data_IF_054237900344
#
_entry.id   IF_054237900344
#
_cell.length_a   1.000
_cell.length_b   1.000
_cell.length_c   1.000
_cell.angle_alpha   90.00
_cell.angle_beta   90.00
_cell.angle_gamma   90.00
#
_symmetry.space_group_name_H-M   'P 1'
#
loop_
_entity.id
_entity.type
_entity.pdbx_description
1 polymer ?
#
# COMPACT_ATOMS: atom_id res chain seq x y z
N UNK A 1 -4.73 -3.46 -7.48
CA UNK A 1 -4.15 -2.20 -7.85
C UNK A 1 -2.76 -2.90 -7.51
N UNK A 2 -1.44 -2.88 -8.81
CA UNK A 2 -0.34 -2.93 -8.82
C UNK A 2 0.54 -1.77 -8.71
N UNK A 3 1.17 -1.35 -8.42
CA UNK A 3 2.31 -0.31 -7.63
C UNK A 3 3.75 -0.88 -8.29
N UNK A 4 4.70 0.06 -9.17
CA UNK A 4 5.84 -0.28 -9.20
C UNK A 4 6.50 0.61 -8.31
N UNK A 5 7.58 -0.24 -7.90
CA UNK A 5 8.93 0.74 -7.03
C UNK A 5 10.00 -0.36 -7.66
N UNK A 6 10.90 0.66 -6.93
CA UNK A 6 12.52 1.11 -7.35
C UNK A 6 12.63 -0.32 -6.42
N UNK A 7 12.70 -0.48 -5.32
CA UNK A 7 12.96 -1.34 -4.53
C UNK A 7 11.62 -2.22 -3.56
N UNK A 8 11.75 -3.29 -3.33
CA UNK A 8 10.41 -3.89 -2.87
C UNK A 8 10.82 -3.95 -1.08
N UNK A 9 11.67 -4.40 -1.08
CA UNK A 9 12.24 -4.52 0.39
C UNK A 9 12.03 -3.11 1.21
N UNK A 10 12.43 -1.99 0.52
CA UNK A 10 12.53 -0.54 1.34
C UNK A 10 10.58 -0.39 0.98
N UNK A 11 10.31 -0.92 0.04
CA UNK A 11 8.93 -0.74 0.16
C UNK A 11 8.13 -1.34 1.51
N UNK A 12 8.33 -2.67 1.32
CA UNK A 12 7.55 -3.00 2.27
C UNK A 12 7.83 -2.76 3.57
N UNK A 13 9.38 -2.26 4.17
CA UNK A 13 9.30 -1.53 5.18
C UNK A 13 8.55 -0.36 5.86
N UNK A 14 8.09 0.54 4.42
CA UNK A 14 7.72 1.32 4.13
C UNK A 14 5.95 1.06 4.53
N UNK A 15 5.51 0.62 3.71
CA UNK A 15 4.45 0.07 3.97
C UNK A 15 3.87 -0.52 5.28
N UNK A 16 4.50 -1.80 5.96
CA UNK A 16 4.38 -2.57 7.00
C UNK A 16 4.46 -2.01 8.16
N UNK A 17 5.58 -0.91 8.39
CA UNK A 17 6.18 -0.34 9.49
C UNK A 17 5.72 0.92 9.44
N UNK A 18 5.61 1.81 8.88
CA UNK A 18 4.93 3.20 8.79
C UNK A 18 3.74 3.56 8.36
N UNK A 19 3.01 3.00 7.65
CA UNK A 19 1.53 2.90 7.21
C UNK A 19 0.90 1.76 7.85
N UNK A 20 1.58 0.75 8.76
CA UNK A 20 0.83 -0.44 9.56
C UNK A 20 0.35 -0.85 8.52
N UNK A 21 0.43 -1.27 7.16
CA UNK A 21 -0.74 -1.94 6.32
C UNK A 21 -0.51 -3.36 6.72
N UNK A 22 -1.43 -4.10 6.70
CA UNK A 22 -1.35 -5.88 6.67
C UNK A 22 -0.70 -6.23 5.87
N UNK A 23 0.71 -7.30 5.97
CA UNK A 23 1.47 -7.45 4.72
C UNK A 23 1.19 -9.37 5.26
N UNK A 24 0.57 -9.38 3.44
CA UNK A 24 0.17 -10.67 3.31
C UNK A 24 1.00 -11.42 3.02
N UNK A 25 2.07 -11.49 1.74
CA UNK A 25 3.25 -12.35 1.68
C UNK A 25 4.26 -11.70 0.92
N UNK A 26 5.56 -11.49 1.05
CA UNK A 26 6.35 -11.17 -0.35
C UNK A 26 7.07 -12.46 -1.02
N UNK A 27 7.03 -12.33 -2.11
CA UNK A 27 7.40 -13.57 -2.81
C UNK A 27 8.68 -12.93 -4.23
N UNK A 28 10.22 -12.82 -3.84
CA UNK A 28 10.90 -12.28 -4.63
C UNK A 28 11.17 -10.42 -4.59
N UNK A 29 11.01 -9.62 -5.67
CA UNK A 29 10.14 -8.74 -6.38
C UNK A 29 8.68 -8.32 -6.07
N UNK A 30 8.28 -9.33 -5.46
CA UNK A 30 6.72 -8.96 -5.39
C UNK A 30 6.37 -8.24 -3.98
N UNK A 31 5.36 -7.70 -3.52
CA UNK A 31 5.00 -7.79 -1.82
C UNK A 31 3.76 -7.30 -2.02
N UNK A 32 2.90 -7.82 -1.40
CA UNK A 32 1.03 -8.05 -1.27
C UNK A 32 0.77 -7.59 0.15
N UNK A 33 -0.09 -6.54 0.00
CA UNK A 33 -0.92 -5.72 1.32
C UNK A 33 -2.24 -5.79 1.03
N UNK A 34 -2.83 -6.10 2.50
CA UNK A 34 -4.73 -5.75 2.67
C UNK A 34 -4.60 -4.51 2.85
N UNK A 35 -4.75 -3.20 2.41
CA UNK A 35 -5.57 -2.12 2.37
C UNK A 35 -7.33 -1.65 3.03
N UNK A 36 -7.81 -2.68 4.20
CA UNK A 36 -8.78 -2.57 4.42
C UNK A 36 -10.03 -3.31 3.28
N UNK A 37 -9.63 -4.31 2.71
CA UNK A 37 -10.36 -5.15 1.89
C UNK A 37 -9.97 -4.71 0.60
N UNK A 38 -9.23 -4.42 0.07
CA UNK A 38 -8.46 -4.42 -1.03
C UNK A 38 -7.04 -5.01 -1.19
N UNK A 39 -6.35 -5.70 -2.12
CA UNK A 39 -5.26 -5.98 -2.10
C UNK A 39 -4.39 -4.97 -2.88
N UNK A 40 -3.54 -4.34 -2.14
CA UNK A 40 -2.64 -3.87 -2.74
C UNK A 40 -1.33 -4.45 -3.13
N UNK A 41 -0.88 -4.64 -4.44
CA UNK A 41 0.46 -5.01 -4.61
C UNK A 41 1.57 -4.28 -5.25
N UNK A 42 2.73 -5.02 -4.82
CA UNK A 42 4.12 -4.08 -5.00
C UNK A 42 4.42 -5.00 -5.93
N UNK A 43 5.51 -4.56 -7.23
CA UNK A 43 6.44 -4.96 -8.22
C UNK A 43 7.93 -4.09 -8.28
N UNK A 44 8.73 -4.38 -8.43
CA UNK A 44 9.99 -4.06 -8.83
C UNK A 44 9.84 -4.80 -10.59
N UNK A 45 10.19 -4.01 -11.54
CA UNK A 45 10.22 -4.25 -12.58
C UNK A 45 11.39 -4.35 -12.86
N UNK A 46 11.99 -6.46 -13.68
CA UNK A 46 12.75 -6.80 -14.19
C UNK A 46 13.23 -5.58 -14.91
N UNK A 47 14.58 -4.86 -15.02
CA UNK A 47 15.09 -4.08 -15.90
C UNK A 47 15.12 -2.36 -15.84
N UNK A 48 15.75 -1.39 -17.23
CA UNK A 48 15.09 -0.07 -16.83
C UNK A 48 13.54 -0.13 -16.97
N UNK A 49 12.66 -0.23 -16.83
CA UNK A 49 10.98 -0.14 -17.09
C UNK A 49 11.04 1.18 -16.40
N UNK A 50 11.04 1.76 -17.82
CA UNK A 50 10.96 3.50 -17.65
C UNK A 50 9.79 3.96 -16.52
N UNK A 51 10.26 4.52 -15.20
CA UNK A 51 9.35 5.29 -14.04
C UNK A 51 8.60 6.33 -14.99
N UNK A 52 8.71 6.53 -16.03
CA UNK A 52 8.39 7.57 -16.99
C UNK A 52 7.34 6.97 -17.74
N UNK A 53 6.82 5.66 -18.02
CA UNK A 53 5.10 5.77 -18.08
C UNK A 53 4.39 6.71 -17.68
N UNK A 54 3.63 7.23 -18.85
CA UNK A 54 2.41 8.34 -18.37
C UNK A 54 1.60 8.00 -17.92
N UNK A 55 1.32 6.36 -17.89
CA UNK A 55 0.23 5.51 -16.73
C UNK A 55 0.88 5.64 -15.82
N UNK A 56 1.70 5.98 -15.33
CA UNK A 56 2.45 5.64 -13.69
C UNK A 56 1.15 5.34 -12.50
N UNK A 57 1.33 4.30 -11.93
CA UNK A 57 -0.23 3.96 -10.91
C UNK A 57 -0.33 5.28 -10.02
N UNK A 58 -1.58 5.27 -10.22
CA UNK A 58 -1.80 6.08 -9.03
C UNK A 58 -2.65 6.03 -7.80
N UNK A 59 -2.52 5.99 -6.71
CA UNK A 59 -3.11 5.15 -5.56
C UNK A 59 -3.54 6.54 -4.91
N UNK A 60 -4.82 6.49 -5.01
CA UNK A 60 -5.38 7.57 -4.55
C UNK A 60 -5.87 7.24 -2.96
N UNK A 61 -5.15 7.53 -1.77
CA UNK A 61 -6.00 7.02 -0.26
C UNK A 61 -6.62 8.21 0.29
N UNK A 62 -7.70 8.23 0.10
CA UNK A 62 -8.60 8.80 1.03
C UNK A 62 -8.50 8.60 2.58
N UNK A 63 -8.09 9.10 3.63
CA UNK A 63 -7.56 8.61 4.72
C UNK A 63 -9.05 9.07 4.94
N UNK A 64 -10.30 8.10 5.48
CA UNK A 64 -11.45 8.30 6.29
C UNK A 64 -10.91 8.63 7.52
N UNK A 65 -11.60 9.88 8.20
CA UNK A 65 -11.04 9.92 9.80
C UNK A 65 -11.68 8.96 10.06
N UNK A 66 -11.00 8.28 11.19
CA UNK A 66 -11.45 7.25 12.21
C UNK A 66 -12.52 8.23 12.96
N UNK A 67 -13.75 7.74 12.82
CA UNK A 67 -15.20 8.19 13.80
C UNK A 67 -14.50 7.68 15.23
N UNK A 68 -14.51 9.45 15.83
CA UNK A 68 -14.37 8.96 16.92
C UNK A 68 -15.32 8.88 17.63
N UNK A 69 -16.12 7.64 18.64
CA UNK A 69 -17.25 7.37 18.85
C UNK A 69 -17.79 8.13 19.67
N UNK A 70 -18.96 8.63 18.87
CA UNK A 70 -19.52 9.36 20.37
C UNK A 70 -19.74 8.94 21.39
N UNK A 71 -19.48 9.27 22.61
CA UNK A 71 -19.79 8.77 23.91
C UNK A 71 -21.21 8.78 24.30
N UNK A 72 -22.00 8.27 24.39
CA UNK A 72 -23.30 7.58 24.75
C UNK A 72 -24.04 8.17 25.67
N UNK A 73 -24.60 9.32 25.10
CA UNK A 73 -25.60 9.87 26.41
C UNK A 73 -26.44 9.24 27.15
N UNK A 74 -26.36 9.32 28.45
CA UNK A 74 -27.57 8.25 29.13
C UNK A 74 -27.82 9.97 29.40
N UNK A 75 -29.38 9.75 29.78
CA UNK A 75 -30.46 10.26 30.47
C UNK A 75 -31.45 9.97 29.73
#
# INVERSE_FOLDING_TARGET
>A
MSLLVRDVARAEAFYRDTLELPHLFTFGTLAFFDCGGVRLFLSQPEGTADFADPDGNVLVLSRRRASRGRPASTV
#
